data_IF_273386931180
#
_entry.id   IF_273386931180
#
_cell.length_a   1.000
_cell.length_b   1.000
_cell.length_c   1.000
_cell.angle_alpha   90.00
_cell.angle_beta   90.00
_cell.angle_gamma   90.00
#
_symmetry.space_group_name_H-M   'P 1'
#
loop_
_entity.id
_entity.type
_entity.pdbx_description
1 polymer ?
#
# COMPACT_ATOMS: atom_id res chain seq x y z
N UNK A 1 12.56 8.37 13.46
CA UNK A 1 12.94 8.39 12.71
C UNK A 1 12.71 7.00 11.38
N UNK A 2 11.48 7.08 10.86
CA UNK A 2 11.13 6.35 9.59
C UNK A 2 12.51 5.36 8.99
N UNK A 3 11.98 4.54 9.35
CA UNK A 3 12.58 3.51 8.44
C UNK A 3 12.20 3.11 6.70
N UNK A 4 13.02 3.84 6.12
CA UNK A 4 12.43 3.56 4.95
C UNK A 4 12.85 1.87 4.52
N UNK A 5 12.01 1.32 3.43
CA UNK A 5 11.36 -0.12 3.22
C UNK A 5 12.06 0.06 1.87
N UNK A 6 12.84 -1.08 1.51
CA UNK A 6 13.55 -0.75 -0.10
C UNK A 6 12.55 -1.61 -1.05
N UNK A 7 11.38 -1.99 -0.65
CA UNK A 7 9.90 -2.48 -1.13
C UNK A 7 9.10 -1.65 -1.04
N UNK A 8 8.68 -1.07 -1.98
CA UNK A 8 6.96 -0.73 -1.79
C UNK A 8 6.08 -1.57 -2.34
N UNK A 9 4.78 -2.20 -1.49
CA UNK A 9 3.71 -2.98 -2.57
C UNK A 9 2.61 -2.05 -2.79
N UNK A 10 2.29 -2.15 -3.50
CA UNK A 10 1.15 -1.46 -3.77
C UNK A 10 0.33 -2.52 -4.33
N UNK A 11 -1.27 -2.34 -3.91
CA UNK A 11 -2.82 -2.97 -4.28
C UNK A 11 -3.58 -2.32 -4.82
N UNK A 12 -4.06 -2.59 -6.22
CA UNK A 12 -5.58 -2.10 -6.49
C UNK A 12 -6.53 -3.33 -6.82
N UNK A 13 -7.51 -2.70 -6.69
CA UNK A 13 -9.01 -3.87 -6.68
C UNK A 13 -9.94 -3.07 -7.38
N UNK A 14 -10.74 -3.92 -8.45
CA UNK A 14 -11.43 -3.70 -9.38
C UNK A 14 -12.52 -4.00 -9.19
N UNK A 15 -14.12 -3.76 -8.50
CA UNK A 15 -15.46 -4.34 -7.97
C UNK A 15 -16.10 -4.51 -9.66
N UNK A 16 -16.35 -6.32 -9.45
CA UNK A 16 -17.13 -6.25 -10.76
C UNK A 16 -18.77 -6.91 -10.26
N UNK A 17 -19.24 -6.61 -8.64
CA UNK A 17 -20.45 -6.80 -8.29
C UNK A 17 -20.14 -7.92 -7.48
N UNK A 18 -20.19 -9.28 -8.09
CA UNK A 18 -19.91 -10.45 -7.29
C UNK A 18 -18.62 -11.11 -6.98
N UNK A 19 -17.69 -9.98 -8.08
CA UNK A 19 -16.81 -10.69 -7.79
C UNK A 19 -15.44 -9.61 -7.70
N UNK A 20 -13.81 -9.55 -7.50
CA UNK A 20 -13.07 -8.55 -7.47
C UNK A 20 -11.73 -9.55 -8.22
N UNK A 21 -11.00 -8.10 -9.16
CA UNK A 21 -9.89 -8.12 -9.71
C UNK A 21 -8.99 -7.40 -9.08
N UNK A 22 -7.72 -8.81 -8.90
CA UNK A 22 -6.98 -7.70 -8.16
C UNK A 22 -5.32 -7.46 -8.27
N UNK A 23 -4.67 -6.37 -8.38
CA UNK A 23 -3.32 -6.01 -8.63
C UNK A 23 -2.56 -5.74 -7.76
N UNK A 24 -0.93 -6.47 -7.81
CA UNK A 24 -0.84 -6.29 -6.67
C UNK A 24 0.64 -6.05 -7.37
N UNK A 25 1.44 -4.86 -6.92
CA UNK A 25 2.80 -4.63 -7.55
C UNK A 25 3.78 -4.42 -6.37
N UNK A 26 4.82 -4.67 -6.64
CA UNK A 26 6.14 -4.78 -5.96
C UNK A 26 7.03 -4.05 -6.39
N UNK A 27 7.36 -3.28 -6.22
CA UNK A 27 8.45 -2.26 -6.70
C UNK A 27 9.52 -2.16 -5.56
N UNK A 28 10.92 -2.10 -6.38
CA UNK A 28 11.98 -2.02 -5.41
C UNK A 28 12.20 -0.57 -5.56
N UNK A 29 12.58 0.02 -4.29
CA UNK A 29 12.60 1.44 -4.55
C UNK A 29 14.27 1.62 -4.25
N UNK A 30 14.74 0.23 -3.58
CA UNK A 30 16.52 0.61 -3.40
C UNK A 30 16.47 -1.25 -4.23
N UNK A 31 17.74 -0.80 -4.04
CA UNK A 31 17.96 -2.68 -4.03
C UNK A 31 17.32 -3.95 -2.95
N UNK A 32 16.79 -4.78 -3.11
CA UNK A 32 16.36 -5.20 -2.27
C UNK A 32 17.12 -6.34 -1.99
N UNK A 33 16.41 -6.78 -0.47
CA UNK A 33 17.10 -7.40 0.79
C UNK A 33 17.41 -8.77 0.19
N UNK A 34 18.73 -9.21 0.39
CA UNK A 34 19.23 -10.93 0.04
C UNK A 34 17.92 -11.50 1.14
N UNK A 35 17.30 -12.76 1.06
CA UNK A 35 16.26 -13.60 1.35
C UNK A 35 15.50 -14.53 0.69
N UNK A 36 14.87 -15.22 1.76
CA UNK A 36 13.92 -16.06 0.86
C UNK A 36 11.93 -15.28 0.56
N UNK A 37 12.50 -14.20 -0.04
CA UNK A 37 11.23 -13.49 -0.24
C UNK A 37 10.44 -13.95 -0.94
N UNK A 38 8.51 -13.57 -0.04
CA UNK A 38 7.50 -14.10 -0.57
C UNK A 38 6.58 -13.11 -0.75
N UNK A 39 5.59 -13.67 -1.80
CA UNK A 39 4.22 -12.60 -1.66
C UNK A 39 3.47 -13.47 -1.18
N UNK A 40 2.82 -12.63 -0.12
CA UNK A 40 1.32 -12.95 0.75
C UNK A 40 0.17 -12.32 0.30
N UNK A 41 -0.80 -12.55 -0.27
CA UNK A 41 -2.10 -11.96 -0.46
C UNK A 41 -3.26 -12.52 0.21
N UNK A 42 -3.74 -11.77 0.83
CA UNK A 42 -4.66 -12.21 1.77
C UNK A 42 -5.96 -11.50 1.92
N UNK A 43 -7.40 -11.83 1.26
CA UNK A 43 -8.40 -11.17 1.66
C UNK A 43 -9.26 -10.65 3.08
N UNK A 44 -9.41 -9.79 3.57
CA UNK A 44 -9.94 -9.64 4.93
C UNK A 44 -11.12 -8.90 5.05
N UNK A 45 -11.96 -8.51 6.18
CA UNK A 45 -13.11 -7.77 6.20
C UNK A 45 -12.79 -6.68 7.46
N UNK A 46 -13.04 -5.70 7.08
CA UNK A 46 -12.54 -4.92 7.90
C UNK A 46 -13.38 -4.77 9.37
N UNK A 47 -14.70 -4.64 9.40
CA UNK A 47 -15.68 -4.47 10.14
C UNK A 47 -16.78 -5.88 10.27
N UNK A 48 -16.77 -6.51 11.26
CA UNK A 48 -17.37 -7.76 11.23
C UNK A 48 -18.48 -7.73 12.51
N UNK A 49 -19.77 -7.50 12.27
CA UNK A 49 -20.73 -7.24 13.37
C UNK A 49 -21.34 -8.47 13.68
N UNK A 50 -20.53 -9.47 15.24
CA UNK A 50 -20.98 -10.59 15.55
C UNK A 50 -20.94 -10.95 16.97
N UNK A 51 -21.99 -10.82 17.59
CA UNK A 51 -21.72 -10.84 19.06
C UNK A 51 -21.39 -12.37 19.53
N UNK A 52 -20.31 -12.39 19.91
CA UNK A 52 -19.45 -13.53 20.10
C UNK A 52 -19.70 -14.14 22.29
N UNK A 53 -19.43 -15.03 22.48
CA UNK A 53 -19.62 -15.40 24.00
C UNK A 53 -18.83 -14.81 25.18
N UNK A 54 -17.59 -14.06 24.42
CA UNK A 54 -17.10 -13.34 25.39
C UNK A 54 -17.81 -11.62 25.37
N UNK A 55 -18.89 -11.43 25.07
CA UNK A 55 -19.47 -10.46 24.74
C UNK A 55 -18.91 -9.28 24.45
N UNK A 56 -17.68 -9.29 22.95
CA UNK A 56 -17.10 -8.99 22.10
C UNK A 56 -18.73 -8.88 20.44
N UNK A 57 -18.58 -7.79 19.72
CA UNK A 57 -19.81 -7.55 19.01
C UNK A 57 -18.83 -7.28 18.22
N UNK A 58 -18.07 -6.94 17.55
CA UNK A 58 -17.49 -6.14 16.79
C UNK A 58 -16.00 -6.37 16.51
N UNK A 59 -15.72 -6.96 15.20
CA UNK A 59 -14.08 -7.80 15.24
C UNK A 59 -13.44 -6.99 14.05
N UNK A 60 -12.68 -6.49 14.01
CA UNK A 60 -12.06 -5.77 13.19
C UNK A 60 -10.72 -6.60 12.16
N UNK A 61 -10.54 -6.61 10.67
CA UNK A 61 -9.80 -6.69 9.70
C UNK A 61 -9.73 -8.20 10.02
N UNK A 62 -11.33 -8.80 9.91
CA UNK A 62 -11.07 -10.12 10.31
C UNK A 62 -10.44 -11.08 8.74
N UNK A 63 -9.51 -11.87 8.84
CA UNK A 63 -9.09 -12.93 7.78
C UNK A 63 -10.24 -14.16 7.43
N UNK A 64 -10.21 -13.44 5.76
CA UNK A 64 -11.22 -14.25 5.00
C UNK A 64 -10.77 -15.57 4.05
N UNK A 65 -9.62 -14.89 3.77
CA UNK A 65 -8.82 -16.27 2.79
C UNK A 65 -7.75 -15.81 2.39
N UNK A 66 -6.49 -16.73 2.03
CA UNK A 66 -5.86 -16.11 1.32
C UNK A 66 -5.86 -16.38 -0.68
N UNK A 67 -5.01 -15.63 -1.20
CA UNK A 67 -5.29 -15.57 -2.77
C UNK A 67 -4.07 -16.18 -3.06
N UNK A 68 -2.83 -16.37 -2.71
CA UNK A 68 -1.64 -16.76 -2.99
C UNK A 68 -1.67 -18.39 -2.25
N UNK A 69 -0.96 -19.54 -2.34
CA UNK A 69 -0.73 -20.67 -1.43
C UNK A 69 -0.30 -20.18 -0.07
N UNK A 70 -0.57 -21.18 0.88
CA UNK A 70 -0.85 -20.67 2.15
C UNK A 70 1.00 -20.26 3.00
N UNK A 71 1.62 -20.90 2.10
CA UNK A 71 3.59 -20.45 2.22
C UNK A 71 3.41 -19.32 1.32
N UNK A 72 2.70 -18.59 0.65
CA UNK A 72 3.18 -17.55 -0.32
C UNK A 72 3.80 -18.14 -1.66
N UNK A 73 3.98 -17.23 -2.53
CA UNK A 73 4.62 -17.22 -3.87
C UNK A 73 5.94 -16.56 -4.23
N UNK A 74 7.20 -17.60 -3.89
CA UNK A 74 8.49 -16.81 -4.21
C UNK A 74 8.03 -15.84 -5.38
N UNK A 75 9.08 -14.73 -5.13
CA UNK A 75 9.48 -13.69 -5.98
C UNK A 75 10.66 -13.03 -5.52
N UNK A 76 11.38 -13.10 -6.79
CA UNK A 76 12.55 -12.17 -6.99
C UNK A 76 12.21 -10.86 -7.30
N UNK A 77 12.34 -10.06 -6.48
CA UNK A 77 12.01 -8.56 -6.70
C UNK A 77 12.98 -7.79 -7.90
N UNK A 78 12.70 -6.80 -8.73
CA UNK A 78 13.61 -6.56 -9.52
C UNK A 78 14.68 -5.63 -8.46
N UNK A 79 16.23 -5.31 -10.11
CA UNK A 79 16.61 -4.33 -9.53
C UNK A 79 15.97 -3.05 -8.99
N UNK A 80 16.93 -2.05 -8.31
CA UNK A 80 16.39 -0.73 -7.91
C UNK A 80 15.58 -0.44 -9.17
N UNK A 81 14.65 0.61 -8.77
CA UNK A 81 13.57 1.14 -10.18
C UNK A 81 12.60 0.29 -10.78
N UNK A 82 12.95 -1.45 -10.44
CA UNK A 82 11.91 -2.23 -11.18
C UNK A 82 10.64 -2.45 -10.57
N UNK A 83 9.76 -3.23 -11.12
CA UNK A 83 8.81 -4.07 -10.09
C UNK A 83 8.43 -5.19 -11.00
N UNK A 84 7.73 -6.26 -9.98
CA UNK A 84 7.12 -7.42 -10.30
C UNK A 84 5.38 -6.70 -9.87
N UNK A 85 4.65 -7.68 -10.95
CA UNK A 85 3.35 -7.53 -11.13
C UNK A 85 2.86 -8.92 -10.79
N UNK A 86 1.86 -9.42 -9.98
CA UNK A 86 0.99 -10.44 -9.73
C UNK A 86 -0.34 -9.95 -9.68
N UNK A 87 -1.65 -10.91 -10.34
CA UNK A 87 -3.00 -10.14 -10.61
C UNK A 87 -3.35 -11.41 -10.18
N UNK A 88 -4.86 -11.17 -9.31
CA UNK A 88 -5.49 -12.14 -8.48
C UNK A 88 -6.87 -11.96 -9.00
N UNK A 89 -8.28 -13.12 -8.53
CA UNK A 89 -9.62 -12.71 -8.76
C UNK A 89 -9.86 -13.47 -7.84
N UNK A 90 -11.41 -13.49 -7.40
CA UNK A 90 -11.57 -14.06 -6.40
C UNK A 90 -13.76 -13.71 -6.57
N UNK A 91 -14.63 -14.62 -6.26
CA UNK A 91 -16.11 -14.29 -6.08
C UNK A 91 -15.56 -13.95 -4.45
N UNK A 92 -16.86 -13.19 -4.40
CA UNK A 92 -17.29 -12.57 -2.79
C UNK A 92 -17.96 -13.39 -2.37
N UNK A 93 -17.81 -14.33 -1.03
CA UNK A 93 -18.77 -14.73 -0.38
C UNK A 93 -20.07 -14.49 -0.15
N UNK A 94 -21.04 -14.75 0.22
CA UNK A 94 -22.50 -13.79 0.18
C UNK A 94 -23.15 -14.14 1.50
N UNK A 95 -21.74 -14.57 2.55
CA UNK A 95 -21.64 -14.08 3.99
C UNK A 95 -20.74 -12.87 4.61
N UNK A 96 -20.23 -12.43 3.58
CA UNK A 96 -19.41 -11.00 3.67
C UNK A 96 -19.89 -9.88 3.33
N UNK A 97 -20.19 -8.78 4.29
CA UNK A 97 -20.15 -7.34 3.57
C UNK A 97 -19.25 -6.94 2.71
N UNK A 98 -19.85 -7.27 1.64
CA UNK A 98 -18.83 -6.45 0.39
C UNK A 98 -18.34 -5.51 0.58
N UNK A 99 -18.73 -4.50 0.95
CA UNK A 99 -18.26 -3.12 1.53
C UNK A 99 -16.84 -2.88 2.11
N UNK A 100 -16.70 -3.84 3.24
CA UNK A 100 -15.61 -4.33 4.51
C UNK A 100 -14.52 -4.95 4.06
N UNK A 101 -14.90 -5.68 2.48
CA UNK A 101 -14.12 -6.43 2.23
C UNK A 101 -12.84 -5.35 1.56
N UNK A 102 -11.47 -5.62 1.79
CA UNK A 102 -10.12 -5.60 1.54
C UNK A 102 -9.02 -6.50 0.91
N UNK A 103 -7.97 -6.18 0.51
CA UNK A 103 -7.24 -7.47 0.03
C UNK A 103 -5.89 -6.49 0.57
N UNK A 104 -5.21 -7.12 1.59
CA UNK A 104 -3.75 -7.07 1.93
C UNK A 104 -2.50 -7.76 1.03
N UNK A 105 -1.81 -7.24 0.79
CA UNK A 105 -0.60 -7.52 0.68
C UNK A 105 0.57 -7.54 1.16
N UNK A 106 1.73 -8.52 1.20
CA UNK A 106 2.73 -8.39 2.00
C UNK A 106 3.87 -9.06 1.56
N UNK A 107 5.03 -8.92 1.32
CA UNK A 107 6.56 -9.38 1.29
C UNK A 107 7.17 -9.49 2.55
N UNK A 108 7.31 -10.74 2.90
CA UNK A 108 7.74 -11.25 4.17
C UNK A 108 9.51 -12.81 3.64
N UNK A 109 10.49 -11.99 4.04
CA UNK A 109 11.41 -13.26 4.14
C UNK A 109 10.95 -14.46 5.13
N UNK A 110 10.91 -15.61 4.46
CA UNK A 110 10.01 -16.78 5.37
C UNK A 110 11.09 -17.05 6.09
N UNK A 111 12.66 -17.30 6.04
CA UNK A 111 13.39 -17.54 6.90
C UNK A 111 13.70 -16.76 7.90
N UNK A 112 13.86 -15.56 8.08
CA UNK A 112 13.89 -14.30 9.70
C UNK A 112 12.47 -14.06 10.19
N UNK A 113 11.16 -14.62 9.09
CA UNK A 113 9.84 -14.23 9.32
C UNK A 113 9.48 -12.32 9.49
N UNK A 114 10.56 -11.62 9.13
CA UNK A 114 10.28 -10.41 8.79
C UNK A 114 9.68 -10.16 7.68
N UNK A 115 8.64 -9.06 8.02
CA UNK A 115 7.56 -8.25 7.08
C UNK A 115 8.47 -7.54 6.47
N UNK A 116 8.88 -7.58 5.34
CA UNK A 116 9.46 -6.12 4.83
C UNK A 116 8.99 -4.78 4.42
N UNK A 117 7.90 -5.21 3.80
CA UNK A 117 6.53 -3.85 3.53
C UNK A 117 5.12 -5.03 3.06
N UNK A 118 4.15 -3.94 3.16
CA UNK A 118 2.80 -4.54 2.93
C UNK A 118 1.57 -3.09 2.47
N UNK A 119 0.96 -3.93 1.56
CA UNK A 119 0.00 -2.56 0.36
C UNK A 119 -1.32 -3.12 1.32
N UNK A 120 -2.22 -2.02 0.60
CA UNK A 120 -4.23 -2.13 0.55
C UNK A 120 -4.13 -1.40 -0.32
N UNK A 121 -5.34 -1.49 -0.75
CA UNK A 121 -6.16 -0.22 -1.26
C UNK A 121 -6.42 0.93 -0.75
N UNK A 122 -6.00 1.42 0.60
CA UNK A 122 -6.29 2.51 1.32
C UNK A 122 -4.82 3.10 1.74
N UNK A 123 -3.83 2.58 1.42
CA UNK A 123 -2.39 3.33 0.98
C UNK A 123 -2.62 4.24 0.08
N UNK A 124 -1.96 5.67 0.70
CA UNK A 124 -2.10 6.89 -0.47
C UNK A 124 -1.07 5.86 -1.76
N UNK A 125 -1.93 6.56 -2.82
CA UNK A 125 -1.34 6.09 -4.12
C UNK A 125 0.19 7.13 -4.50
N UNK A 126 1.24 7.02 -3.83
CA UNK A 126 2.29 8.01 -3.96
C UNK A 126 2.50 7.75 -5.68
N UNK A 127 1.87 8.32 -6.41
CA UNK A 127 2.10 8.97 -7.61
C UNK A 127 3.32 9.94 -7.75
N UNK A 128 4.99 8.83 -7.84
CA UNK A 128 5.90 9.30 -8.35
C UNK A 128 5.30 9.57 -9.99
N UNK A 129 5.51 10.39 -10.09
CA UNK A 129 5.58 11.54 -11.55
C UNK A 129 7.40 11.58 -11.65
N UNK A 130 7.85 10.37 -12.38
CA UNK A 130 9.19 10.57 -12.07
C UNK A 130 9.27 11.15 -14.29
N UNK A 131 9.00 12.69 -13.82
CA UNK A 131 9.70 12.71 -15.18
C UNK A 131 10.74 13.02 -15.25
N UNK A 132 11.60 13.17 -16.72
CA UNK A 132 12.91 12.95 -16.54
C UNK A 132 13.67 14.14 -15.89
N UNK A 133 13.98 14.23 -14.40
CA UNK A 133 14.93 15.05 -13.78
C UNK A 133 13.85 16.04 -12.20
N UNK A 134 13.34 15.10 -11.78
CA UNK A 134 13.15 15.51 -10.07
C UNK A 134 14.50 16.25 -9.90
N UNK A 135 13.93 17.82 -10.71
CA UNK A 135 14.63 18.75 -9.90
C UNK A 135 14.46 19.15 -8.10
N UNK A 136 15.24 18.39 -7.39
CA UNK A 136 14.90 18.69 -5.72
C UNK A 136 14.65 19.93 -5.81
N UNK A 137 13.49 20.28 -5.76
CA UNK A 137 12.76 21.69 -5.40
C UNK A 137 12.76 21.52 -3.50
N UNK A 138 14.09 22.46 -3.40
CA UNK A 138 14.36 22.81 -1.90
C UNK A 138 13.44 24.04 -1.78
N UNK A 139 12.13 23.93 -1.51
CA UNK A 139 11.16 24.40 -1.46
C UNK A 139 10.96 24.86 0.25
N UNK A 140 11.52 25.73 0.79
CA UNK A 140 11.21 26.19 2.25
C UNK A 140 9.77 26.97 2.40
N UNK A 141 8.60 26.92 3.22
CA UNK A 141 7.89 27.19 3.59
C UNK A 141 7.61 28.03 4.83
N UNK A 142 7.69 29.45 4.84
CA UNK A 142 7.99 30.26 6.13
C UNK A 142 7.22 31.21 5.99
N UNK A 143 6.97 32.04 7.43
CA UNK A 143 6.49 31.17 8.85
C UNK A 143 5.45 30.11 8.89
N UNK A 144 5.95 29.21 9.63
CA UNK A 144 4.58 28.09 9.84
C UNK A 144 4.37 27.72 11.29
N UNK A 145 3.01 27.96 12.08
CA UNK A 145 1.45 28.71 10.97
C UNK A 145 1.87 30.17 10.92
N UNK A 146 1.31 30.61 9.65
CA UNK A 146 1.38 31.73 9.49
C UNK A 146 0.08 32.54 9.77
N UNK A 147 -0.33 33.62 9.96
CA UNK A 147 -1.09 34.47 10.54
C UNK A 147 -1.59 35.68 9.13
N UNK A 148 -0.72 36.05 8.47
CA UNK A 148 -0.84 37.05 7.51
C UNK A 148 -0.40 36.61 6.00
N UNK A 149 0.93 35.70 5.98
CA UNK A 149 1.71 36.09 4.71
C UNK A 149 2.49 34.51 5.01
N UNK A 150 2.44 34.35 3.63
CA UNK A 150 3.44 32.64 3.74
C UNK A 150 4.35 33.28 2.61
N UNK A 151 5.52 33.06 2.74
CA UNK A 151 6.37 32.96 1.75
C UNK A 151 7.03 31.88 1.35
N UNK A 152 7.18 31.33 0.08
CA UNK A 152 7.63 30.00 -0.40
C UNK A 152 8.88 30.90 -1.33
N UNK A 153 10.10 30.23 -0.72
CA UNK A 153 11.12 30.22 -1.23
C UNK A 153 12.04 29.00 -2.46
N UNK A 154 12.24 29.14 -3.54
CA UNK A 154 12.53 27.81 -4.13
C UNK A 154 13.90 28.35 -5.38
N UNK A 155 14.90 27.67 -5.03
CA UNK A 155 16.03 27.46 -5.94
C UNK A 155 16.01 28.02 -7.44
N UNK A 156 14.91 27.61 -8.15
CA UNK A 156 14.24 27.68 -9.50
C UNK A 156 12.79 28.67 -9.25
N UNK A 157 12.59 28.76 -10.65
CA UNK A 157 10.69 29.54 -10.72
C UNK A 157 10.11 28.57 -10.97
N UNK A 158 8.83 29.28 -9.61
CA UNK A 158 7.95 28.14 -9.41
C UNK A 158 6.75 28.54 -10.60
N UNK A 159 6.47 27.71 -11.43
CA UNK A 159 5.03 27.62 -12.18
C UNK A 159 4.17 26.99 -11.63
N UNK A 160 2.71 27.03 -11.59
CA UNK A 160 1.83 26.20 -11.18
C UNK A 160 0.67 27.18 -10.21
N UNK A 161 -0.28 26.25 -9.54
CA UNK A 161 -1.60 26.81 -8.73
C UNK A 161 -1.21 26.23 -7.30
N UNK A 162 -1.36 27.16 -6.75
CA UNK A 162 -0.68 26.92 -5.19
C UNK A 162 -2.11 26.75 -4.68
N UNK A 163 -2.36 25.47 -3.76
CA UNK A 163 -3.99 25.05 -3.56
C UNK A 163 -3.71 24.91 -1.79
N UNK A 164 -4.29 25.33 -0.64
CA UNK A 164 -3.92 25.56 0.66
C UNK A 164 -5.41 25.08 0.96
N UNK A 165 -5.35 24.09 2.02
CA UNK A 165 -6.41 23.14 2.66
C UNK A 165 -6.40 23.98 4.59
N UNK A 166 -7.29 24.27 4.84
CA UNK A 166 -7.64 24.09 6.28
C UNK A 166 -7.79 22.73 7.09
#
# INVERSE_FOLDING_TARGET
LGQTSPIQVTVSETDNGSSRDVEVNVISAEAPPAGNLRLFVVVAEQLVEQTTGNGESEHHNVFRRFLTPTDGVVITPAAAGGSVNATYSFDLDASWEADEIYVLAFVQDVDSREVINSGTRFDPTVTTTQGPGLIDLNVHVFPNPFSHSLQLNSGLPLSGELQLFN
#
